data_IF_651103532185
#
_entry.id   IF_651103532185
#
_cell.length_a   1.000
_cell.length_b   1.000
_cell.length_c   1.000
_cell.angle_alpha   90.00
_cell.angle_beta   90.00
_cell.angle_gamma   90.00
#
_symmetry.space_group_name_H-M   'P 1'
#
loop_
_entity.id
_entity.type
_entity.pdbx_description
1 polymer ?
#
# COMPACT_ATOMS: atom_id res chain seq x y z
N UNK A 1 -18.11 -10.79 7.06
CA UNK A 1 -17.61 -9.88 7.37
C UNK A 1 -16.80 -10.86 8.19
N UNK A 2 -15.15 -10.21 8.19
CA UNK A 2 -14.46 -10.90 9.63
C UNK A 2 -14.77 -10.62 10.70
N UNK A 3 -15.49 -11.09 11.70
CA UNK A 3 -15.81 -10.94 13.08
C UNK A 3 -14.26 -10.53 13.77
N UNK A 4 -14.05 -9.36 14.50
CA UNK A 4 -12.85 -8.63 15.35
C UNK A 4 -12.10 -8.00 14.49
N UNK A 5 -11.94 -7.70 13.45
CA UNK A 5 -11.14 -6.69 12.73
C UNK A 5 -11.51 -5.19 13.37
N UNK A 6 -11.70 -4.72 14.02
CA UNK A 6 -12.33 -3.71 15.00
C UNK A 6 -11.22 -3.99 16.22
N UNK A 7 -10.93 -5.25 16.78
CA UNK A 7 -10.00 -5.20 17.92
C UNK A 7 -8.74 -4.93 17.22
N UNK A 8 -7.98 -5.87 16.14
CA UNK A 8 -6.47 -5.83 15.89
C UNK A 8 -5.82 -4.05 15.39
N UNK A 9 -5.32 -4.05 16.15
CA UNK A 9 -4.37 -2.17 16.02
C UNK A 9 -3.34 -2.75 14.94
N UNK A 10 -2.95 -3.68 14.49
CA UNK A 10 -1.66 -3.74 13.70
C UNK A 10 -1.87 -5.34 12.55
N UNK A 11 -1.49 -5.13 11.61
CA UNK A 11 -1.49 -5.80 10.90
C UNK A 11 0.09 -5.91 10.22
N UNK A 12 0.85 -6.72 10.13
CA UNK A 12 2.08 -6.89 9.82
C UNK A 12 2.09 -7.78 8.15
N UNK A 13 2.26 -7.26 7.28
CA UNK A 13 2.67 -8.49 6.42
C UNK A 13 3.95 -8.60 5.77
N UNK A 14 4.70 -9.62 5.73
CA UNK A 14 5.84 -10.16 5.44
C UNK A 14 6.24 -10.03 3.74
N UNK A 15 7.14 -9.54 3.12
CA UNK A 15 7.73 -9.39 2.48
C UNK A 15 9.27 -10.38 2.29
N UNK A 16 9.47 -11.40 2.49
CA UNK A 16 10.49 -12.57 2.15
C UNK A 16 11.49 -11.94 1.33
N UNK A 17 10.84 -11.85 -0.51
CA UNK A 17 11.62 -11.25 -1.26
C UNK A 17 10.63 -10.36 -2.39
N UNK A 18 11.44 -9.23 -2.62
CA UNK A 18 11.00 -8.00 -3.68
C UNK A 18 9.74 -8.43 -4.91
N UNK A 19 10.00 -9.65 -5.08
CA UNK A 19 9.28 -10.44 -6.08
C UNK A 19 8.33 -11.44 -5.61
N UNK A 20 7.62 -11.27 -4.04
CA UNK A 20 6.63 -11.52 -4.00
C UNK A 20 5.08 -10.38 -3.98
N UNK A 21 4.66 -10.54 -4.77
CA UNK A 21 3.02 -10.00 -5.18
C UNK A 21 1.86 -10.15 -4.07
N UNK A 22 1.94 -11.01 -3.14
CA UNK A 22 0.53 -12.10 -2.60
C UNK A 22 0.49 -10.77 -1.49
N UNK A 23 1.48 -10.34 -1.09
CA UNK A 23 1.11 -9.25 -0.08
C UNK A 23 -0.28 -8.20 -0.69
N UNK A 24 0.87 -7.48 -1.70
CA UNK A 24 -0.60 -6.51 -2.49
C UNK A 24 -2.36 -6.73 -2.58
N UNK A 25 -2.59 -7.96 -3.12
CA UNK A 25 -3.87 -8.74 -2.82
C UNK A 25 -4.15 -8.52 -0.98
N UNK A 26 -3.24 -9.29 -0.23
CA UNK A 26 -3.48 -9.15 1.20
C UNK A 26 -4.29 -8.18 1.62
N UNK A 27 -3.35 -7.12 1.48
CA UNK A 27 -3.52 -5.64 1.94
C UNK A 27 -5.09 -4.96 1.36
N UNK A 28 -5.21 -5.38 -0.22
CA UNK A 28 -6.41 -5.00 -0.92
C UNK A 28 -7.60 -5.49 -0.11
N UNK A 29 -7.45 -6.99 0.28
CA UNK A 29 -8.57 -7.84 0.58
C UNK A 29 -8.91 -7.34 2.18
N UNK A 30 -8.01 -6.95 3.03
CA UNK A 30 -8.28 -6.38 4.16
C UNK A 30 -8.95 -4.80 4.10
N UNK A 31 -8.97 -3.80 3.27
CA UNK A 31 -9.14 -2.87 3.31
C UNK A 31 -10.29 -3.32 2.81
N UNK A 32 -10.89 -3.76 2.15
CA UNK A 32 -12.30 -4.00 1.13
C UNK A 32 -12.74 -4.91 2.50
N UNK A 33 -12.99 -6.11 3.15
CA UNK A 33 -13.47 -6.35 4.70
C UNK A 33 -13.52 -5.33 5.51
N UNK A 34 -12.97 -4.04 5.11
CA UNK A 34 -13.44 -3.07 6.57
C UNK A 34 -12.25 -2.58 7.98
N UNK A 35 -11.16 -3.43 7.06
CA UNK A 35 -9.89 -3.17 8.39
C UNK A 35 -9.51 -1.96 8.30
N UNK A 36 -10.01 -1.40 9.59
CA UNK A 36 -8.99 0.20 9.43
C UNK A 36 -7.65 0.41 10.49
N UNK A 37 -7.60 -0.41 10.85
CA UNK A 37 -5.91 -0.55 11.89
C UNK A 37 -5.17 -0.59 11.09
N UNK A 38 -3.61 -0.09 11.47
CA UNK A 38 -2.39 -0.33 10.59
C UNK A 38 -2.11 -1.34 10.37
N UNK A 39 -1.75 -1.18 8.60
CA UNK A 39 -1.44 -2.15 8.03
C UNK A 39 -0.05 -1.96 7.64
N UNK A 40 0.94 -2.74 7.73
CA UNK A 40 2.36 -2.63 7.73
C UNK A 40 3.01 -3.92 6.30
N UNK A 41 3.46 -3.26 5.82
CA UNK A 41 4.84 -3.79 5.05
C UNK A 41 6.04 -4.34 5.08
N UNK A 42 6.40 -5.57 5.77
CA UNK A 42 7.89 -5.46 6.64
C UNK A 42 8.94 -6.48 5.36
N UNK A 43 9.71 -6.52 5.43
CA UNK A 43 11.10 -7.35 4.71
C UNK A 43 11.60 -6.53 3.64
N UNK A 44 11.86 -7.44 2.28
CA UNK A 44 12.44 -6.39 1.24
C UNK A 44 11.49 -5.93 0.71
N UNK A 45 11.12 -4.89 1.06
CA UNK A 45 10.41 -4.02 0.80
C UNK A 45 11.13 -2.43 0.00
N UNK A 46 11.32 -2.49 -1.49
CA UNK A 46 11.85 -1.31 -2.41
C UNK A 46 11.13 -0.30 -2.43
N UNK A 47 11.90 0.83 -2.48
CA UNK A 47 11.53 2.35 -2.45
C UNK A 47 10.44 2.54 -3.65
N UNK A 48 10.43 1.80 -4.97
CA UNK A 48 9.83 2.08 -6.09
C UNK A 48 8.21 1.32 -6.07
N UNK A 49 8.14 0.64 -4.98
CA UNK A 49 7.46 -0.19 -4.45
C UNK A 49 6.04 0.19 -3.72
N UNK A 50 6.60 1.02 -2.66
CA UNK A 50 6.21 2.01 -2.03
C UNK A 50 4.86 2.91 -2.46
N UNK A 51 5.36 3.58 -3.47
CA UNK A 51 4.28 4.36 -3.74
C UNK A 51 2.80 3.37 -4.08
N UNK A 52 3.36 2.05 -4.74
CA UNK A 52 1.93 1.04 -5.30
C UNK A 52 1.46 0.20 -3.94
N UNK A 53 2.10 0.12 -3.24
CA UNK A 53 2.14 -0.55 -1.91
C UNK A 53 1.15 0.17 -1.23
N UNK A 54 0.93 1.57 -1.18
CA UNK A 54 0.00 2.69 -0.69
C UNK A 54 -1.10 2.42 -1.05
N UNK A 55 -1.25 2.11 -2.41
CA UNK A 55 -2.33 2.02 -3.62
C UNK A 55 -3.22 1.23 -2.62
N UNK A 56 -2.21 0.04 -2.64
CA UNK A 56 -3.16 -1.07 -2.21
C UNK A 56 -3.37 -1.49 -0.89
N UNK A 57 -3.29 -0.28 0.26
CA UNK A 57 -3.72 -0.04 1.39
C UNK A 57 -2.66 -0.25 2.33
N UNK A 58 -1.58 -0.16 2.09
CA UNK A 58 -0.13 -0.52 3.50
C UNK A 58 -0.06 0.83 3.16
N UNK A 59 -0.13 1.46 5.15
CA UNK A 59 -0.33 3.11 5.38
C UNK A 59 1.19 3.03 6.34
N UNK A 60 2.09 1.59 6.85
CA UNK A 60 3.40 1.57 7.63
C UNK A 60 3.92 1.09 6.69
N UNK A 61 5.36 1.16 7.13
CA UNK A 61 6.75 0.43 6.38
C UNK A 61 7.35 -0.20 7.16
N UNK A 62 8.27 -0.63 7.39
CA UNK A 62 8.97 -1.43 7.55
C UNK A 62 10.52 -2.37 6.90
N UNK A 63 10.86 -1.71 5.94
CA UNK A 63 11.63 -2.70 5.33
C UNK A 63 13.28 -2.95 5.95
N UNK A 64 13.84 -4.38 5.74
CA UNK A 64 15.25 -4.71 5.99
C UNK A 64 16.35 -3.45 5.99
N UNK A 65 16.22 -2.95 4.62
CA UNK A 65 17.37 -1.85 4.03
C UNK A 65 16.53 -0.43 4.37
N UNK A 66 17.16 0.10 4.32
CA UNK A 66 17.23 1.73 4.72
C UNK A 66 16.30 2.72 3.31
N UNK A 67 15.79 3.26 3.51
CA UNK A 67 14.96 3.76 2.38
C UNK A 67 15.78 5.21 2.72
N UNK A 68 16.54 5.71 1.42
CA UNK A 68 16.83 7.15 1.77
C UNK A 68 15.57 8.16 1.22
N UNK A 69 15.13 9.25 2.07
CA UNK A 69 14.17 9.98 2.73
C UNK A 69 13.37 11.09 1.20
N UNK A 70 14.96 10.92 0.24
CA UNK A 70 14.36 12.45 -0.50
C UNK A 70 14.30 11.44 -2.13
N UNK A 71 14.58 9.66 -1.86
CA UNK A 71 14.10 9.09 -2.92
C UNK A 71 12.97 8.73 -2.65
N UNK A 72 12.94 8.48 -1.28
CA UNK A 72 11.37 8.08 -1.09
C UNK A 72 10.13 9.17 -1.18
N UNK A 73 10.52 10.28 -0.84
CA UNK A 73 9.73 11.68 -1.65
C UNK A 73 9.25 11.82 -3.00
N UNK A 74 10.80 11.35 -3.65
CA UNK A 74 10.56 11.26 -5.40
C UNK A 74 9.68 10.19 -6.10
N UNK A 75 9.93 9.40 -5.32
CA UNK A 75 9.04 7.72 -5.77
C UNK A 75 7.40 8.14 -5.67
N UNK A 76 7.07 9.01 -4.00
CA UNK A 76 5.75 8.78 -4.00
C UNK A 76 5.27 10.01 -4.90
N UNK A 77 6.42 10.90 -5.06
CA UNK A 77 5.46 12.01 -5.33
C UNK A 77 5.66 11.76 -7.45
N UNK A 78 6.25 10.77 -7.77
CA UNK A 78 6.20 11.28 -9.44
C UNK A 78 5.26 10.84 -10.23
N UNK A 79 4.11 10.47 -10.21
CA UNK A 79 3.06 10.13 -10.97
C UNK A 79 2.31 11.41 -9.98
N UNK A 80 1.33 12.34 -10.57
CA UNK A 80 0.57 13.32 -10.22
C UNK A 80 -0.96 12.52 -10.11
N UNK A 81 -1.05 12.00 -11.43
CA UNK A 81 -2.29 11.05 -11.26
C UNK A 81 -1.88 9.15 -11.34
N UNK A 82 -3.56 8.86 -11.54
CA UNK A 82 -3.32 7.48 -11.31
C UNK A 82 -4.19 6.77 -12.43
N UNK A 83 -4.15 5.60 -12.99
CA UNK A 83 -4.64 4.79 -14.19
C UNK A 83 -5.93 4.10 -13.80
N UNK A 84 -5.42 3.36 -12.55
CA UNK A 84 -6.49 2.27 -11.77
C UNK A 84 -7.37 2.62 -10.51
N UNK A 85 -8.58 2.53 -10.52
CA UNK A 85 -8.61 2.35 -8.67
C UNK A 85 -7.65 1.47 -8.02
N UNK A 86 -8.14 2.03 -6.81
CA UNK A 86 -7.54 1.48 -5.43
C UNK A 86 -7.86 1.54 -4.14
N UNK A 87 -7.06 1.58 -3.04
CA UNK A 87 -7.47 1.34 -1.59
C UNK A 87 -7.52 2.35 -1.09
N UNK A 88 -6.25 3.66 -1.48
CA UNK A 88 -5.70 4.85 -1.49
C UNK A 88 -6.90 6.05 -1.64
N UNK A 89 -7.81 5.48 -2.39
CA UNK A 89 -9.83 6.54 -2.76
C UNK A 89 -9.08 7.15 -3.80
N UNK A 90 -8.16 7.31 -4.69
CA UNK A 90 -7.06 8.05 -5.33
C UNK A 90 -8.12 8.28 -7.05
N UNK A 91 -8.71 9.11 -7.11
CA UNK A 91 -9.76 9.56 -8.54
C UNK A 91 -8.84 9.48 -9.88
N UNK A 92 -9.52 7.97 -10.32
CA UNK A 92 -8.44 7.97 -11.81
C UNK A 92 -8.30 8.51 -12.80
N UNK A 93 -7.82 9.06 -13.65
CA UNK A 93 -7.21 9.95 -14.55
C UNK A 93 -8.17 10.16 -15.56
N UNK A 94 -8.39 8.27 -16.27
CA UNK A 94 -9.96 8.84 -16.82
C UNK A 94 -11.25 9.13 -16.19
N UNK A 95 -11.41 9.13 -15.41
CA UNK A 95 -12.37 10.11 -14.50
C UNK A 95 -12.47 11.40 -15.00
N UNK A 96 -10.75 12.16 -14.43
CA UNK A 96 -10.87 13.42 -14.18
C UNK A 96 -11.09 13.82 -16.05
N UNK A 97 -10.45 13.32 -16.87
CA UNK A 97 -10.58 13.40 -17.92
C UNK A 97 -11.63 13.72 -18.98
N UNK A 98 -13.02 12.65 -18.69
CA UNK A 98 -14.59 13.26 -19.11
C UNK A 98 -15.26 13.48 -17.83
N UNK A 99 -14.82 14.68 -17.37
CA UNK A 99 -15.83 15.26 -16.27
C UNK A 99 -16.17 16.71 -17.02
#
# INVERSE_FOLDING_TARGET
>A
MLPYLDRIALVEVSFPSFRDGRGYSAARILREAGYTGELRAQGDVLVDQVPLMKRCGFDSFAPESEIDPVTLEASLTRYENVYQKAADGRVPVWKLRHG
#
